data_IF_178723175320
#
_entry.id   IF_178723175320
#
_cell.length_a   1.000
_cell.length_b   1.000
_cell.length_c   1.000
_cell.angle_alpha   90.00
_cell.angle_beta   90.00
_cell.angle_gamma   90.00
#
_symmetry.space_group_name_H-M   'P 1'
#
loop_
_entity.id
_entity.type
_entity.pdbx_description
1 polymer ?
#
# COMPACT_ATOMS: atom_id res chain seq x y z
N UNK A 1 6.60 46.34 -23.83
CA UNK A 1 7.79 45.74 -24.88
C UNK A 1 9.05 44.70 -23.61
N UNK A 2 8.83 43.84 -24.04
CA UNK A 2 10.20 42.91 -24.82
C UNK A 2 11.18 43.33 -24.54
N UNK A 3 12.27 42.68 -24.38
CA UNK A 3 12.69 41.52 -24.16
C UNK A 3 13.60 41.01 -22.33
N UNK A 4 13.47 39.99 -21.86
CA UNK A 4 13.75 38.88 -22.69
C UNK A 4 14.32 37.20 -21.45
N UNK A 5 13.66 36.51 -21.54
CA UNK A 5 14.23 35.00 -20.87
C UNK A 5 15.20 33.95 -22.26
N UNK A 6 16.47 33.46 -21.92
CA UNK A 6 16.36 32.01 -21.56
C UNK A 6 16.91 31.36 -20.43
N UNK A 7 16.66 31.12 -19.54
CA UNK A 7 16.91 28.94 -20.12
C UNK A 7 18.24 28.46 -19.14
N UNK A 8 18.02 28.07 -17.74
CA UNK A 8 19.18 26.94 -17.39
C UNK A 8 18.16 25.46 -17.85
N UNK A 9 18.25 25.14 -18.97
CA UNK A 9 18.13 23.38 -18.70
C UNK A 9 18.28 22.67 -17.70
N UNK A 10 17.71 22.34 -16.70
CA UNK A 10 18.02 20.92 -15.75
C UNK A 10 16.98 19.64 -16.37
N UNK A 11 17.66 19.35 -17.65
CA UNK A 11 17.40 17.66 -17.81
C UNK A 11 17.73 17.24 -16.69
N UNK A 12 16.47 15.98 -16.55
CA UNK A 12 16.70 15.14 -15.01
C UNK A 12 14.76 15.03 -15.03
N UNK A 13 14.90 13.91 -15.19
CA UNK A 13 13.31 13.34 -14.81
C UNK A 13 13.54 13.14 -13.17
N UNK A 14 12.89 14.53 -12.30
CA UNK A 14 12.08 14.20 -11.06
C UNK A 14 11.41 13.33 -11.11
N UNK A 15 11.31 11.77 -11.36
CA UNK A 15 10.48 10.62 -10.55
C UNK A 15 9.67 11.38 -9.11
N UNK A 16 8.73 11.70 -9.17
CA UNK A 16 7.43 12.26 -8.29
C UNK A 16 7.53 10.60 -8.05
N UNK A 17 8.74 10.78 -6.32
CA UNK A 17 7.93 9.36 -5.60
C UNK A 17 7.02 9.57 -5.00
N UNK A 18 6.32 8.78 -5.55
CA UNK A 18 4.68 8.49 -5.05
C UNK A 18 4.56 7.52 -3.59
N UNK A 19 4.74 8.32 -2.58
CA UNK A 19 4.89 8.20 -1.36
C UNK A 19 3.47 8.19 -1.32
N UNK A 20 2.63 6.45 -0.91
CA UNK A 20 1.46 6.06 -0.32
C UNK A 20 1.45 6.51 1.36
N UNK A 21 0.46 7.10 1.73
CA UNK A 21 0.55 7.26 3.09
C UNK A 21 -0.04 5.60 3.64
N UNK A 22 0.09 4.77 4.44
CA UNK A 22 -0.40 3.96 4.86
C UNK A 22 0.31 3.13 5.92
N UNK A 23 -0.13 1.78 6.10
CA UNK A 23 0.62 1.11 6.99
C UNK A 23 0.93 -0.40 6.26
N UNK A 24 2.14 -1.09 6.25
CA UNK A 24 2.31 -2.57 5.19
C UNK A 24 2.73 -3.22 6.55
N UNK A 25 2.45 -4.80 6.06
CA UNK A 25 3.21 -5.88 6.95
C UNK A 25 3.23 -7.13 5.75
N UNK A 26 3.89 -8.33 5.70
CA UNK A 26 4.02 -9.18 5.61
C UNK A 26 3.68 -10.50 6.39
N UNK A 27 2.49 -10.79 5.35
CA UNK A 27 2.01 -12.46 6.07
C UNK A 27 2.46 -13.37 5.00
N UNK A 28 3.52 -14.02 5.40
CA UNK A 28 4.56 -15.19 4.98
C UNK A 28 5.03 -14.05 3.33
N UNK A 29 4.93 -14.77 2.66
CA UNK A 29 5.47 -14.08 1.15
C UNK A 29 4.44 -12.63 1.03
N UNK A 30 3.47 -12.51 1.45
CA UNK A 30 1.87 -12.13 0.83
C UNK A 30 2.29 -10.49 1.76
N UNK A 31 2.70 -9.47 0.71
CA UNK A 31 2.51 -8.16 1.08
C UNK A 31 0.88 -7.79 1.62
N UNK A 32 0.82 -7.12 2.93
CA UNK A 32 -1.35 -6.08 3.08
C UNK A 32 -0.62 -4.83 3.62
N UNK A 33 -1.51 -4.13 2.38
CA UNK A 33 -1.65 -2.58 2.52
C UNK A 33 -2.81 -2.42 3.07
N UNK A 34 -2.28 -1.33 4.76
CA UNK A 34 -3.41 -0.83 5.33
C UNK A 34 -3.87 0.51 4.52
N UNK A 35 -5.00 0.69 4.26
CA UNK A 35 -5.13 2.32 3.48
C UNK A 35 -6.12 2.75 5.18
N UNK A 36 -6.16 3.83 5.00
CA UNK A 36 -7.15 4.44 5.60
C UNK A 36 -7.07 6.05 6.19
N UNK A 37 -7.77 7.08 6.70
CA UNK A 37 -7.28 8.15 7.00
C UNK A 37 -6.66 8.51 8.28
N UNK A 38 -6.27 9.47 8.73
CA UNK A 38 -5.63 9.81 10.07
C UNK A 38 -6.13 9.08 11.21
N UNK A 39 -5.62 8.24 11.64
CA UNK A 39 -6.47 8.11 13.27
C UNK A 39 -7.06 6.94 12.82
N UNK A 40 -7.39 6.37 11.80
CA UNK A 40 -7.93 4.83 11.66
C UNK A 40 -7.69 3.75 12.06
N UNK A 41 -6.41 3.68 12.84
CA UNK A 41 -5.89 2.91 13.69
C UNK A 41 -5.03 1.85 12.86
N UNK A 42 -4.52 2.41 11.97
CA UNK A 42 -3.49 1.46 10.94
C UNK A 42 -2.41 0.89 11.91
N UNK A 43 -1.53 1.80 12.52
CA UNK A 43 -0.53 1.63 13.30
C UNK A 43 -0.75 0.11 14.43
N UNK A 44 -2.11 1.01 15.25
CA UNK A 44 -2.82 -0.46 15.82
C UNK A 44 -3.06 -1.53 15.78
N UNK A 45 -3.77 -1.73 14.12
CA UNK A 45 -3.60 -3.17 13.27
C UNK A 45 -2.72 -3.60 12.67
N UNK A 46 -1.66 -2.94 12.72
CA UNK A 46 -0.32 -3.37 12.31
C UNK A 46 0.52 -3.86 13.15
N UNK A 47 0.41 -3.22 14.46
CA UNK A 47 0.93 -4.21 15.68
C UNK A 47 0.20 -5.10 15.90
N UNK A 48 -0.63 -5.32 16.11
CA UNK A 48 -1.95 -6.95 16.43
C UNK A 48 -1.49 -7.80 15.12
N UNK A 49 -1.14 -7.31 14.12
CA UNK A 49 -0.33 -8.24 12.93
C UNK A 49 0.87 -8.75 13.18
N UNK A 50 1.49 -7.92 13.78
CA UNK A 50 3.00 -8.40 14.19
C UNK A 50 3.11 -9.45 15.51
N UNK A 51 2.29 -8.96 16.39
CA UNK A 51 1.87 -9.72 17.83
C UNK A 51 1.36 -11.34 16.85
N UNK A 52 0.49 -11.82 15.72
CA UNK A 52 0.14 -12.30 14.97
C UNK A 52 1.62 -13.11 14.10
N UNK A 53 2.30 -12.56 14.13
CA UNK A 53 3.84 -13.41 13.09
C UNK A 53 3.70 -12.49 12.08
N UNK A 54 2.93 -11.41 11.57
CA UNK A 54 3.19 -10.93 10.19
C UNK A 54 4.98 -9.90 10.85
N UNK A 55 5.58 -9.61 9.50
CA UNK A 55 6.65 -9.08 9.60
C UNK A 55 5.96 -7.32 9.29
N UNK A 56 6.81 -6.32 9.84
CA UNK A 56 6.43 -4.89 9.78
C UNK A 56 7.01 -4.96 8.39
N UNK A 57 6.52 -4.03 7.44
CA UNK A 57 7.34 -3.33 6.55
C UNK A 57 7.64 -2.08 5.83
N UNK A 58 6.32 -1.31 6.47
CA UNK A 58 6.56 0.30 7.13
C UNK A 58 5.36 0.20 7.76
N UNK A 59 5.52 1.47 8.47
CA UNK A 59 4.20 2.09 9.08
C UNK A 59 4.49 4.22 8.50
N UNK A 60 3.51 4.40 8.40
CA UNK A 60 3.05 5.88 8.13
C UNK A 60 3.34 5.99 6.28
N UNK A 61 4.32 5.62 5.62
CA UNK A 61 4.56 6.33 4.62
C UNK A 61 5.56 5.09 3.92
N UNK A 62 5.07 4.66 2.59
CA UNK A 62 5.52 3.35 1.80
C UNK A 62 5.29 3.96 0.27
N UNK A 63 6.28 2.97 -0.63
CA UNK A 63 6.18 3.17 -2.18
C UNK A 63 5.56 2.07 -2.73
N UNK A 64 5.05 1.75 -3.93
CA UNK A 64 4.57 1.06 -4.59
C UNK A 64 5.33 0.71 -5.63
N UNK A 65 6.16 0.37 -6.18
CA UNK A 65 7.05 0.16 -7.57
C UNK A 65 6.46 -1.42 -8.42
N UNK A 66 7.23 -1.36 -9.48
CA UNK A 66 6.82 -1.98 -10.29
C UNK A 66 7.41 -2.99 -10.77
N UNK A 67 7.70 -4.43 -9.87
CA UNK A 67 8.82 -5.00 -10.23
C UNK A 67 8.47 -6.69 -11.30
N UNK A 68 8.73 -6.43 -12.23
CA UNK A 68 8.72 -7.58 -13.14
C UNK A 68 7.05 -7.94 -13.71
N UNK A 69 6.47 -6.53 -13.57
CA UNK A 69 4.79 -6.92 -13.83
C UNK A 69 4.05 -7.08 -12.42
N UNK A 70 4.41 -6.75 -11.52
CA UNK A 70 3.99 -6.96 -9.91
C UNK A 70 4.51 -6.15 -8.90
N UNK A 71 3.35 -5.51 -8.32
CA UNK A 71 3.14 -4.42 -7.46
C UNK A 71 4.16 -5.01 -6.04
N UNK A 72 5.35 -4.00 -5.88
CA UNK A 72 6.28 -4.58 -4.75
C UNK A 72 6.01 -3.32 -3.60
N UNK A 73 5.81 -3.50 -2.43
CA UNK A 73 5.74 -2.89 -1.63
C UNK A 73 7.08 -2.20 -0.99
N UNK A 74 7.51 -1.27 -0.82
CA UNK A 74 8.65 -0.83 -0.12
C UNK A 74 8.88 0.61 1.03
N UNK A 75 9.55 0.23 1.89
CA UNK A 75 9.35 1.18 2.85
C UNK A 75 10.57 2.08 2.88
N UNK A 76 9.81 3.34 3.03
CA UNK A 76 11.33 4.84 2.98
C UNK A 76 12.52 4.40 4.22
N UNK A 77 13.58 4.98 3.93
CA UNK A 77 15.04 4.32 4.42
C UNK A 77 14.29 5.15 6.42
N UNK A 78 14.46 6.37 6.49
CA UNK A 78 14.17 7.14 7.48
C UNK A 78 13.23 6.83 8.27
N UNK A 79 12.27 6.24 7.99
CA UNK A 79 11.33 5.03 9.39
C UNK A 79 11.27 3.40 8.92
N UNK A 80 12.19 3.37 8.50
CA UNK A 80 12.14 1.45 8.20
C UNK A 80 12.64 0.83 9.62
N UNK A 81 12.07 0.01 9.76
CA UNK A 81 12.37 -0.21 11.42
C UNK A 81 10.80 0.08 12.09
N UNK A 82 10.22 1.20 12.07
CA UNK A 82 9.68 1.93 13.68
C UNK A 82 8.21 1.98 13.01
N UNK A 83 7.38 1.85 14.35
CA UNK A 83 6.01 2.09 13.81
C UNK A 83 5.68 3.18 15.44
N UNK A 84 4.92 3.64 15.32
CA UNK A 84 4.14 4.84 16.41
C UNK A 84 2.96 3.77 17.46
N UNK A 85 3.34 3.56 18.59
CA UNK A 85 2.76 3.39 19.63
C UNK A 85 1.99 3.84 20.51
N UNK A 86 0.36 4.42 20.24
CA UNK A 86 0.15 5.60 20.91
C UNK A 86 -0.22 5.56 22.69
N UNK A 87 0.17 6.58 22.87
CA UNK A 87 0.60 6.12 24.71
C UNK A 87 1.78 6.11 25.14
N UNK A 88 2.50 5.16 24.12
CA UNK A 88 4.26 4.91 24.28
C UNK A 88 5.43 5.57 23.65
N UNK A 89 5.05 5.72 22.19
CA UNK A 89 6.00 6.49 21.60
C UNK A 89 6.40 5.84 19.94
N UNK A 90 7.33 6.05 19.41
CA UNK A 90 8.23 5.38 18.32
C UNK A 90 8.81 4.28 19.15
N UNK A 91 8.51 3.51 18.87
CA UNK A 91 9.14 1.46 18.78
C UNK A 91 10.16 1.11 17.30
N UNK A 92 10.63 0.68 17.99
CA UNK A 92 11.73 -0.38 17.20
C UNK A 92 11.23 -1.97 17.02
N UNK A 93 10.97 -2.30 15.54
CA UNK A 93 10.77 -3.69 15.58
C UNK A 93 11.18 -4.58 14.35
N UNK A 94 11.20 -5.22 14.67
CA UNK A 94 11.54 -6.37 13.39
C UNK A 94 11.11 -6.17 11.72
N UNK A 95 11.40 -5.60 10.93
CA UNK A 95 10.90 -5.35 9.62
C UNK A 95 11.44 -6.25 8.08
N UNK A 96 10.83 -6.42 7.13
CA UNK A 96 11.76 -6.23 5.94
C UNK A 96 11.51 -5.40 5.02
N UNK A 97 12.44 -4.83 4.16
CA UNK A 97 12.75 -3.91 3.55
C UNK A 97 11.79 -4.08 2.40
N UNK A 98 10.82 -5.21 2.01
CA UNK A 98 10.13 -4.55 0.84
C UNK A 98 9.30 -6.39 0.67
N UNK A 99 7.77 -6.86 -0.13
CA UNK A 99 7.47 -7.68 -0.32
C UNK A 99 6.25 -7.56 -1.45
N UNK A 100 6.01 -8.00 -2.39
CA UNK A 100 4.84 -8.04 -2.98
C UNK A 100 3.44 -8.01 -2.47
N UNK A 101 2.76 -6.96 -3.41
CA UNK A 101 1.70 -6.37 -2.49
C UNK A 101 0.10 -7.86 -3.16
N UNK A 102 -0.28 -7.97 -1.97
CA UNK A 102 -1.22 -9.04 -2.39
C UNK A 102 -2.53 -8.67 -2.49
N UNK A 103 -2.92 -8.05 -1.17
CA UNK A 103 -3.86 -7.38 -0.56
C UNK A 103 -4.05 -6.16 0.42
N UNK A 104 -4.78 -5.16 -0.23
CA UNK A 104 -5.24 -3.88 0.15
C UNK A 104 -6.37 -4.22 1.07
N UNK A 105 -6.13 -3.18 2.25
CA UNK A 105 -7.38 -3.63 3.31
C UNK A 105 -7.80 -2.21 3.70
N UNK A 106 -8.73 -1.16 3.44
CA UNK A 106 -9.41 -0.25 3.38
C UNK A 106 -10.14 -0.18 4.49
N UNK A 107 -9.81 0.91 5.81
CA UNK A 107 -10.17 0.84 7.07
C UNK A 107 -11.20 2.18 6.72
N UNK A 108 -12.27 1.32 7.22
CA UNK A 108 -13.91 2.16 7.76
C UNK A 108 -14.38 1.80 8.80
N UNK A 109 -15.35 2.98 9.04
CA UNK A 109 -16.61 2.88 10.17
C UNK A 109 -17.67 2.06 9.40
N UNK A 110 -18.18 2.39 8.06
CA UNK A 110 -18.90 1.60 7.17
C UNK A 110 -18.41 0.42 6.64
N UNK A 111 -18.79 -0.52 6.78
CA UNK A 111 -18.53 -1.92 6.59
C UNK A 111 -19.80 -3.05 6.29
N UNK A 112 -20.35 -3.38 4.98
CA UNK A 112 -20.99 -3.95 4.70
C UNK A 112 -20.99 -5.59 4.83
N UNK A 113 -22.17 -5.54 5.82
CA UNK A 113 -22.51 -7.03 6.00
C UNK A 113 -21.91 -8.33 4.80
N UNK A 114 -22.59 -7.84 3.89
CA UNK A 114 -21.81 -8.92 3.04
C UNK A 114 -21.21 -7.97 1.62
N UNK A 115 -20.03 -7.74 1.67
CA UNK A 115 -19.18 -7.03 0.88
C UNK A 115 -19.67 -7.56 -0.85
N UNK A 116 -19.38 -7.35 -1.41
CA UNK A 116 -19.35 -7.65 -3.19
C UNK A 116 -18.51 -7.99 -3.69
N UNK A 117 -18.23 -9.42 -3.85
CA UNK A 117 -17.27 -10.59 -4.61
C UNK A 117 -16.16 -9.58 -5.10
N UNK A 118 -15.13 -9.76 -4.73
CA UNK A 118 -13.49 -9.76 -5.87
C UNK A 118 -13.81 -8.11 -6.25
N UNK A 119 -13.99 -7.20 -4.80
CA UNK A 119 -13.70 -6.21 -4.86
C UNK A 119 -12.15 -5.93 -5.14
N UNK A 120 -11.75 -4.66 -5.80
CA UNK A 120 -10.28 -4.37 -6.44
C UNK A 120 -10.37 -2.85 -5.84
N UNK A 121 -9.32 -2.05 -6.17
CA UNK A 121 -8.78 -0.73 -6.02
C UNK A 121 -7.74 -0.72 -7.19
N UNK A 122 -7.29 1.12 -7.12
CA UNK A 122 -6.70 1.00 -8.59
C UNK A 122 -5.79 1.82 -7.58
N UNK A 123 -4.51 1.08 -7.80
CA UNK A 123 -2.89 2.14 -6.72
C UNK A 123 -2.04 1.84 -7.66
N UNK A 124 -0.89 2.86 -8.13
CA UNK A 124 0.40 3.13 -8.48
C UNK A 124 0.58 1.91 -9.57
N UNK A 125 -1.04 2.32 -10.42
CA UNK A 125 -0.95 1.26 -12.08
C UNK A 125 -1.25 -0.14 -12.14
N UNK A 126 -1.31 -0.36 -10.58
CA UNK A 126 -2.43 -1.63 -10.58
C UNK A 126 -3.61 -2.16 -10.11
N UNK A 127 -4.56 -3.04 -10.39
CA UNK A 127 -5.83 -2.82 -10.03
C UNK A 127 -5.55 -4.33 -8.96
N UNK A 128 -5.70 -4.27 -7.86
CA UNK A 128 -5.48 -4.89 -6.51
C UNK A 128 -6.36 -5.40 -5.76
N UNK A 129 -7.02 -6.53 -5.48
CA UNK A 129 -7.64 -6.81 -4.64
C UNK A 129 -7.82 -6.53 -3.41
N UNK A 130 -8.71 -5.87 -2.65
CA UNK A 130 -9.05 -4.64 -1.74
C UNK A 130 -10.75 -5.82 -1.08
N UNK A 131 -10.20 -4.94 0.56
CA UNK A 131 -11.49 -5.49 1.89
C UNK A 131 -11.48 -4.25 2.28
N UNK A 132 -12.51 -3.95 2.85
CA UNK A 132 -13.44 -2.79 3.40
C UNK A 132 -13.53 -3.65 5.42
N UNK A 133 -12.61 -3.07 5.98
CA UNK A 133 -12.86 -3.52 7.30
C UNK A 133 -12.40 -2.30 8.26
N UNK A 134 -13.44 -2.55 9.49
CA UNK A 134 -13.22 -1.73 10.80
C UNK A 134 -11.98 -2.45 11.58
N UNK A 135 -11.26 -1.24 11.84
CA UNK A 135 -9.82 -1.69 12.65
C UNK A 135 -10.32 -1.54 13.95
N UNK A 136 -11.40 -0.94 14.54
CA UNK A 136 -11.41 -1.03 16.34
C UNK A 136 -11.97 -2.37 17.04
N UNK A 137 -12.52 -3.51 16.01
CA UNK A 137 -12.86 -4.79 16.33
C UNK A 137 -11.88 -5.53 16.58
N UNK A 138 -12.18 -6.25 17.91
CA UNK A 138 -11.24 -7.24 18.27
C UNK A 138 -10.84 -8.54 17.61
N UNK A 139 -11.68 -9.01 16.20
CA UNK A 139 -11.14 -9.53 15.30
C UNK A 139 -10.41 -8.94 14.22
N UNK A 140 -10.31 -7.64 13.98
CA UNK A 140 -9.54 -6.87 12.96
C UNK A 140 -8.41 -7.91 12.13
N UNK A 141 -7.56 -7.80 12.93
CA UNK A 141 -6.33 -8.90 12.77
C UNK A 141 -6.49 -10.15 11.70
N UNK A 142 -7.44 -11.48 12.88
CA UNK A 142 -7.98 -11.96 11.97
C UNK A 142 -8.78 -11.87 10.55
N UNK A 143 -9.67 -10.75 10.98
CA UNK A 143 -10.56 -10.52 9.51
C UNK A 143 -9.40 -10.24 8.08
N UNK A 144 -8.13 -9.42 8.49
CA UNK A 144 -7.51 -9.28 7.41
C UNK A 144 -6.50 -10.48 6.97
N UNK A 145 -6.11 -11.44 7.91
CA UNK A 145 -5.66 -12.76 7.29
C UNK A 145 -6.10 -13.80 6.50
N UNK A 146 -7.75 -13.92 7.21
CA UNK A 146 -9.05 -14.61 6.56
C UNK A 146 -9.06 -13.73 5.11
N UNK A 147 -9.56 -12.51 4.89
CA UNK A 147 -9.33 -11.71 3.61
C UNK A 147 -7.98 -12.05 2.53
N UNK A 148 -6.61 -12.06 3.14
CA UNK A 148 -5.98 -12.77 2.59
C UNK A 148 -5.93 -14.07 2.50
N UNK A 149 -6.18 -14.76 2.65
CA UNK A 149 -6.33 -16.48 2.71
C UNK A 149 -7.57 -16.33 1.20
N UNK A 150 -8.86 -16.12 1.86
CA UNK A 150 -10.13 -15.90 0.58
C UNK A 150 -9.07 -15.28 -0.74
N UNK A 151 -7.87 -13.85 -0.80
CA UNK A 151 -7.52 -13.92 -1.74
C UNK A 151 -6.47 -14.90 -2.46
N UNK A 152 -6.08 -15.58 -1.53
CA UNK A 152 -5.05 -16.58 -2.37
C UNK A 152 -5.74 -18.34 -2.71
N UNK A 153 -6.65 -18.82 -2.11
CA UNK A 153 -7.39 -19.31 -2.33
C UNK A 153 -8.65 -19.46 -3.98
N UNK A 154 -9.17 -17.73 -3.71
CA UNK A 154 -9.76 -17.84 -4.96
C UNK A 154 -8.72 -17.15 -6.02
N UNK A 155 -7.58 -17.45 -6.14
CA UNK A 155 -6.42 -17.00 -7.19
C UNK A 155 -6.01 -15.72 -7.65
N UNK A 156 -6.21 -14.78 -6.88
CA UNK A 156 -6.55 -13.81 -7.11
C UNK A 156 -5.36 -12.40 -7.34
N UNK A 157 -4.89 -12.53 -8.22
CA UNK A 157 -3.27 -11.45 -8.02
C UNK A 157 -3.52 -10.15 -8.24
N UNK A 158 -3.30 -9.28 -7.86
CA UNK A 158 -3.26 -7.93 -8.57
C UNK A 158 -2.57 -7.87 -10.29
N UNK A 159 -2.97 -7.01 -11.06
CA UNK A 159 -2.91 -6.78 -12.33
C UNK A 159 -2.52 -5.41 -12.67
N UNK A 160 -1.22 -5.29 -13.75
CA UNK A 160 -0.88 -4.26 -13.63
C UNK A 160 -2.12 -3.69 -15.06
N UNK A 161 -2.90 -2.35 -15.05
CA UNK A 161 -3.43 -1.50 -15.80
C UNK A 161 -2.67 -1.46 -17.03
N UNK A 162 -3.52 -2.14 -18.02
CA UNK A 162 -3.07 -2.05 -19.36
C UNK A 162 -3.41 -0.51 -19.99
N UNK A 163 -2.20 0.59 -19.31
CA UNK A 163 -2.75 1.81 -20.02
C UNK A 163 -2.19 1.99 -21.44
N UNK A 164 -3.26 1.81 -22.63
CA UNK A 164 -2.68 1.57 -23.80
C UNK A 164 -1.62 2.82 -24.36
N UNK A 165 -0.37 2.19 -24.79
CA UNK A 165 0.51 2.97 -25.58
C UNK A 165 0.02 3.26 -26.39
N UNK A 166 -1.22 3.63 -26.52
CA UNK A 166 -1.48 4.80 -27.73
C UNK A 166 -1.03 5.91 -28.26
N UNK A 167 0.01 6.11 -28.76
CA UNK A 167 1.04 6.78 -29.98
C UNK A 167 0.27 8.17 -30.41
N UNK A 168 -0.04 9.06 -29.84
CA UNK A 168 -0.19 10.02 -31.27
C UNK A 168 1.33 10.73 -31.33
N UNK A 169 1.69 10.28 -32.43
CA UNK A 169 2.87 10.87 -33.43
C UNK A 169 1.99 10.97 -34.45
N UNK A 170 2.11 12.35 -35.22
CA UNK A 170 1.50 12.62 -36.53
C UNK A 170 0.11 13.62 -35.97
N UNK A 171 1.14 14.78 -36.25
CA UNK A 171 0.15 15.75 -37.42
C UNK A 171 1.48 16.64 -37.69
N UNK A 172 1.74 17.31 -38.53
CA UNK A 172 2.58 17.77 -39.47
C UNK A 172 2.60 19.94 -38.88
#
# INVERSE_FOLDING_TARGET
>A
MLRNRPALCCCGNTLMENIIHGSAVAIGENGVLLLGPSGSGKSDLTLQLIDRGAKLICDDALRIENNNGLPLLSCVQHIAGKIEVRGIGICQVDFISSAPLRLIVQLSQNVDRMPPEHQRINIAGFSVPMFKLDSFQASSALKVEWALQCVIDAGLHPVANLVAASSESIMK
#
